data_IF_038383965145
#
_entry.id   IF_038383965145
#
_cell.length_a   1.000
_cell.length_b   1.000
_cell.length_c   1.000
_cell.angle_alpha   90.00
_cell.angle_beta   90.00
_cell.angle_gamma   90.00
#
_symmetry.space_group_name_H-M   'P 1'
#
loop_
_entity.id
_entity.type
_entity.pdbx_description
1 polymer ?
#
# COMPACT_ATOMS: atom_id res chain seq x y z
N UNK A 1 -0.59 14.38 40.01
CA UNK A 1 -2.11 13.90 38.86
C UNK A 1 -1.48 12.39 38.57
N UNK A 2 -2.58 11.75 38.86
CA UNK A 2 -2.27 10.36 38.54
C UNK A 2 -2.50 10.17 37.26
N UNK A 3 -1.13 9.13 36.96
CA UNK A 3 -0.46 9.18 35.70
C UNK A 3 -1.68 8.02 34.81
N UNK A 4 -2.93 8.05 33.60
CA UNK A 4 -3.35 7.04 33.36
C UNK A 4 -3.13 7.02 32.34
N UNK A 5 -2.18 5.51 32.05
CA UNK A 5 -1.83 5.30 30.89
C UNK A 5 -2.99 4.49 29.98
N UNK A 6 -3.07 4.81 28.17
CA UNK A 6 -3.65 4.72 27.52
C UNK A 6 -3.98 2.76 27.92
N UNK A 7 -3.52 1.89 28.10
CA UNK A 7 -3.59 0.72 28.39
C UNK A 7 -3.99 0.14 30.04
N UNK A 8 -4.19 1.24 30.84
CA UNK A 8 -5.56 0.95 32.12
C UNK A 8 -6.86 1.14 31.26
N UNK A 9 -7.15 1.29 30.36
CA UNK A 9 -8.64 1.53 30.09
C UNK A 9 -9.33 -0.13 30.22
N UNK A 10 -10.39 0.16 30.78
CA UNK A 10 -10.61 -1.41 30.75
C UNK A 10 -11.10 -1.87 29.62
N UNK A 11 -11.31 -1.23 28.06
CA UNK A 11 -11.61 -1.43 27.43
C UNK A 11 -10.65 -2.65 26.58
N UNK A 12 -9.34 -2.66 27.29
CA UNK A 12 -8.16 -3.57 27.11
C UNK A 12 -8.09 -4.63 28.00
N UNK A 13 -9.13 -5.16 28.81
CA UNK A 13 -9.12 -6.11 29.40
C UNK A 13 -9.98 -7.21 29.53
N UNK A 14 -11.18 -7.12 28.16
CA UNK A 14 -11.31 -7.56 27.67
C UNK A 14 -11.42 -8.65 26.94
N UNK A 15 -11.50 -9.38 26.90
CA UNK A 15 -10.78 -10.87 25.86
C UNK A 15 -11.25 -10.86 24.60
N UNK A 16 -9.95 -10.22 23.91
CA UNK A 16 -9.92 -10.27 22.29
C UNK A 16 -10.44 -11.63 21.46
N UNK A 17 -12.07 -11.66 20.93
CA UNK A 17 -12.44 -12.47 20.39
C UNK A 17 -11.57 -12.54 19.10
N UNK A 18 -10.03 -12.86 19.04
CA UNK A 18 -9.92 -13.17 17.25
C UNK A 18 -10.27 -14.21 16.73
N UNK A 19 -11.20 -13.56 15.87
CA UNK A 19 -12.30 -14.31 14.48
C UNK A 19 -11.42 -14.30 13.31
N UNK A 20 -10.56 -15.36 13.78
CA UNK A 20 -9.53 -16.04 12.52
C UNK A 20 -9.96 -16.09 11.31
N UNK A 21 -11.04 -16.31 10.85
CA UNK A 21 -12.04 -16.62 10.07
C UNK A 21 -12.05 -15.43 8.99
N UNK A 22 -12.20 -14.17 9.85
CA UNK A 22 -12.70 -12.91 9.24
C UNK A 22 -11.18 -12.25 8.85
N UNK A 23 -9.92 -12.41 9.77
CA UNK A 23 -8.56 -12.34 9.17
C UNK A 23 -8.10 -12.78 8.00
N UNK A 24 -8.30 -14.19 8.24
CA UNK A 24 -7.95 -14.90 6.59
C UNK A 24 -8.85 -14.71 5.66
N UNK A 25 -10.20 -14.11 5.86
CA UNK A 25 -10.97 -13.97 4.62
C UNK A 25 -10.43 -12.47 4.18
N UNK A 26 -9.76 -11.45 5.12
CA UNK A 26 -9.46 -10.33 4.91
C UNK A 26 -8.01 -10.16 4.10
N UNK A 27 -7.15 -11.07 4.63
CA UNK A 27 -5.51 -11.43 3.80
C UNK A 27 -6.06 -12.56 2.46
N UNK A 28 -7.00 -13.24 2.09
CA UNK A 28 -7.41 -13.88 0.84
C UNK A 28 -8.23 -13.08 -0.12
N UNK A 29 -8.85 -11.73 0.20
CA UNK A 29 -9.53 -10.67 -0.70
C UNK A 29 -7.88 -9.96 -1.12
N UNK A 30 -6.84 -9.73 -0.33
CA UNK A 30 -6.00 -9.33 -0.67
C UNK A 30 -5.02 -9.91 -1.72
N UNK A 31 -5.26 -11.58 -1.56
CA UNK A 31 -4.19 -12.07 -2.31
C UNK A 31 -4.97 -12.67 -4.00
N UNK A 32 -6.32 -12.26 -3.94
CA UNK A 32 -6.81 -12.61 -5.01
C UNK A 32 -7.29 -11.80 -6.47
N UNK A 33 -7.14 -10.28 -5.82
CA UNK A 33 -6.67 -9.15 -7.25
C UNK A 33 -4.99 -9.40 -7.49
N UNK A 34 -5.23 -10.42 -8.36
CA UNK A 34 -3.64 -10.96 -9.06
C UNK A 34 -3.29 -9.21 -9.73
N UNK A 35 -2.48 -8.60 -9.47
CA UNK A 35 -2.38 -7.26 -10.46
C UNK A 35 -1.79 -8.37 -11.91
N UNK A 36 -2.57 -7.66 -13.07
CA UNK A 36 -2.21 -8.12 -14.10
C UNK A 36 -1.01 -7.15 -14.92
N UNK A 37 -0.58 -7.76 -15.68
CA UNK A 37 1.06 -7.31 -16.42
C UNK A 37 0.09 -6.60 -17.13
N UNK A 38 1.29 -5.50 -17.19
CA UNK A 38 0.06 -4.56 -18.44
C UNK A 38 1.71 -3.59 -19.18
N UNK A 39 1.77 -3.79 -20.06
CA UNK A 39 2.70 -3.05 -21.26
C UNK A 39 2.38 -1.47 -21.10
N UNK A 40 3.15 -1.08 -20.86
CA UNK A 40 3.26 0.78 -21.04
C UNK A 40 4.58 1.07 -22.31
N UNK A 41 4.29 1.95 -23.37
CA UNK A 41 5.03 2.24 -24.22
C UNK A 41 5.63 3.70 -23.53
N UNK A 42 7.10 3.97 -23.37
CA UNK A 42 7.78 4.73 -23.05
C UNK A 42 9.07 4.64 -24.00
N UNK A 43 9.69 5.85 -23.80
CA UNK A 43 11.12 6.30 -24.77
C UNK A 43 11.95 5.94 -23.78
N UNK A 44 13.34 5.38 -24.27
CA UNK A 44 14.00 4.81 -23.76
C UNK A 44 15.06 6.10 -23.03
N UNK A 45 14.53 7.30 -22.97
CA UNK A 45 15.22 8.26 -22.12
C UNK A 45 14.47 8.28 -20.56
N UNK A 46 13.14 8.20 -20.91
CA UNK A 46 12.39 8.10 -19.96
C UNK A 46 12.03 7.07 -19.04
N UNK A 47 12.42 5.76 -19.72
CA UNK A 47 13.19 4.71 -18.98
C UNK A 47 14.40 4.79 -18.11
N UNK A 48 15.13 5.37 -18.32
CA UNK A 48 16.28 5.27 -18.14
C UNK A 48 16.35 6.19 -16.66
N UNK A 49 15.91 7.26 -16.85
CA UNK A 49 15.08 8.20 -15.60
C UNK A 49 14.66 7.99 -14.71
N UNK A 50 13.59 6.56 -14.75
CA UNK A 50 12.69 6.31 -13.88
C UNK A 50 13.62 5.25 -13.19
N UNK A 51 14.16 4.20 -13.74
CA UNK A 51 15.08 3.37 -13.41
C UNK A 51 16.53 4.10 -12.21
N UNK A 52 16.61 5.10 -12.63
CA UNK A 52 18.25 5.78 -11.70
C UNK A 52 17.06 6.44 -10.46
N UNK A 53 16.32 6.52 -10.77
CA UNK A 53 15.06 7.17 -9.55
C UNK A 53 14.75 5.69 -8.76
N UNK A 54 14.44 4.60 -9.27
CA UNK A 54 14.23 3.85 -8.25
C UNK A 54 15.30 2.86 -7.50
N UNK A 55 16.33 3.54 -8.28
CA UNK A 55 18.04 2.87 -7.31
C UNK A 55 18.13 3.89 -6.74
N UNK A 56 18.14 5.76 -7.00
CA UNK A 56 18.11 6.07 -5.70
C UNK A 56 17.51 6.41 -4.69
N UNK A 57 16.15 5.70 -4.82
CA UNK A 57 15.32 5.05 -3.68
C UNK A 57 15.26 3.91 -2.87
N UNK A 58 16.10 2.98 -3.56
CA UNK A 58 16.33 1.88 -3.10
C UNK A 58 15.06 1.18 -3.26
N UNK A 59 14.42 1.22 -4.61
CA UNK A 59 13.44 0.46 -4.70
C UNK A 59 12.97 0.13 -6.31
N UNK A 60 12.83 -0.95 -6.66
CA UNK A 60 12.40 -1.71 -7.95
C UNK A 60 11.57 -0.57 -9.09
N UNK A 61 12.20 -0.41 -10.21
CA UNK A 61 11.99 0.57 -10.52
C UNK A 61 10.08 -0.12 -11.21
N UNK A 62 9.52 -1.27 -11.10
CA UNK A 62 7.97 -1.67 -11.33
C UNK A 62 7.36 -0.87 -10.42
N UNK A 63 7.79 -0.88 -9.17
CA UNK A 63 7.26 -0.20 -7.85
C UNK A 63 6.92 1.37 -7.83
N UNK A 64 8.02 1.67 -8.77
CA UNK A 64 8.17 3.21 -8.50
C UNK A 64 7.00 3.86 -9.49
N UNK A 65 7.07 2.96 -11.18
CA UNK A 65 5.90 3.23 -11.76
C UNK A 65 4.66 2.81 -11.39
N UNK A 66 4.52 2.14 -10.71
CA UNK A 66 3.14 1.52 -10.14
C UNK A 66 2.54 2.80 -9.28
N UNK A 67 3.13 2.94 -8.33
CA UNK A 67 3.20 4.30 -7.42
C UNK A 67 2.65 5.71 -8.30
N UNK A 68 3.55 5.69 -9.08
CA UNK A 68 3.37 7.11 -10.13
C UNK A 68 1.93 6.92 -10.80
N UNK A 69 1.55 6.03 -11.60
CA UNK A 69 0.01 5.76 -12.15
C UNK A 69 -0.95 5.85 -11.08
N UNK A 70 -0.80 5.20 -9.90
CA UNK A 70 -2.06 5.02 -8.72
C UNK A 70 -2.19 6.64 -8.46
N UNK A 71 -0.92 7.25 -8.03
CA UNK A 71 -0.99 8.71 -7.84
C UNK A 71 -1.45 9.34 -9.07
N UNK A 72 -1.16 9.14 -9.51
CA UNK A 72 -1.48 10.30 -11.07
C UNK A 72 -3.22 9.97 -11.11
N UNK A 73 -3.55 8.74 -11.47
CA UNK A 73 -4.71 8.27 -11.03
C UNK A 73 -6.54 8.67 -9.86
N UNK A 74 -5.40 8.92 -8.87
CA UNK A 74 -6.17 9.84 -7.37
C UNK A 74 -5.93 10.98 -7.71
N UNK A 75 -5.40 11.73 -8.38
CA UNK A 75 -4.88 13.03 -8.72
C UNK A 75 -6.05 13.54 -9.25
N UNK A 76 -6.63 13.04 -11.10
CA UNK A 76 -7.56 13.06 -11.92
C UNK A 76 -8.84 12.87 -10.84
N UNK A 77 -9.36 11.78 -10.63
CA UNK A 77 -10.39 11.81 -9.68
C UNK A 77 -10.85 13.03 -8.72
N UNK A 78 -9.61 13.68 -7.88
CA UNK A 78 -9.98 15.04 -6.63
C UNK A 78 -10.18 16.20 -7.75
N UNK A 79 -9.49 16.31 -9.05
CA UNK A 79 -9.62 17.37 -9.96
C UNK A 79 -11.20 16.98 -10.61
N UNK A 80 -12.14 15.72 -10.68
CA UNK A 80 -12.86 16.19 -11.56
C UNK A 80 -14.26 15.90 -10.65
#
# INVERSE_FOLDING_TARGET
MKKSYAKSLKEYDAPVELDSTKILAAMKRYKDSKKKPTSVALDETTIQELKALAEKQGIPYQVLIRAFILDGLERMKKAS
#
